data_IF_248462094416
#
_entry.id   IF_248462094416
#
_cell.length_a   1.000
_cell.length_b   1.000
_cell.length_c   1.000
_cell.angle_alpha   90.00
_cell.angle_beta   90.00
_cell.angle_gamma   90.00
#
_symmetry.space_group_name_H-M   'P 1'
#
loop_
_entity.id
_entity.type
_entity.pdbx_description
1 polymer ?
#
# COMPACT_ATOMS: atom_id res chain seq x y z
N UNK A 1 -35.86 16.36 -1.19
CA UNK A 1 -35.36 16.91 -1.53
C UNK A 1 -33.59 15.48 -1.95
N UNK A 2 -34.11 15.13 -2.94
CA UNK A 2 -32.56 14.31 -3.33
C UNK A 2 -31.56 15.32 -2.99
N UNK A 3 -30.69 15.24 -2.04
CA UNK A 3 -29.35 14.96 -1.99
C UNK A 3 -28.38 14.99 -3.15
N UNK A 4 -27.72 15.83 -4.10
CA UNK A 4 -27.17 15.75 -4.90
C UNK A 4 -25.81 15.08 -4.35
N UNK A 5 -25.42 13.56 -4.79
CA UNK A 5 -24.74 13.18 -4.38
C UNK A 5 -23.20 13.03 -5.66
N UNK A 6 -22.22 13.64 -4.82
CA UNK A 6 -21.05 13.67 -5.60
C UNK A 6 -20.52 12.34 -5.79
N UNK A 7 -20.19 12.10 -6.95
CA UNK A 7 -19.65 10.63 -7.08
C UNK A 7 -18.10 11.60 -8.59
N UNK A 8 -17.18 10.49 -7.65
CA UNK A 8 -15.97 10.24 -8.17
C UNK A 8 -15.54 9.31 -8.74
N UNK A 9 -15.20 8.72 -10.00
CA UNK A 9 -14.71 7.84 -10.66
C UNK A 9 -12.95 7.78 -9.50
N UNK A 10 -13.22 5.91 -9.74
CA UNK A 10 -11.51 5.96 -9.14
C UNK A 10 -11.22 4.61 -10.24
N UNK A 11 -10.53 5.46 -10.86
CA UNK A 11 -9.71 3.92 -11.95
C UNK A 11 -8.75 3.34 -11.29
N UNK A 12 -8.40 2.20 -11.28
CA UNK A 12 -7.78 1.43 -10.19
C UNK A 12 -7.20 -0.02 -11.22
N UNK A 13 -5.90 -0.09 -11.62
CA UNK A 13 -5.58 -1.32 -12.27
C UNK A 13 -5.68 -2.59 -11.61
N UNK A 14 -5.32 -3.37 -11.58
CA UNK A 14 -5.47 -4.74 -10.67
C UNK A 14 -4.81 -6.11 -11.08
N UNK A 15 -4.13 -6.65 -10.85
CA UNK A 15 -3.36 -7.78 -11.26
C UNK A 15 -3.01 -9.11 -10.08
N UNK A 16 -2.64 -9.85 -10.76
CA UNK A 16 -1.90 -10.97 -9.39
C UNK A 16 -0.46 -10.57 -9.22
N UNK A 17 0.21 -9.85 -10.34
CA UNK A 17 1.31 -9.42 -10.23
C UNK A 17 1.43 -8.11 -10.08
N UNK A 18 0.78 -7.60 -9.10
CA UNK A 18 0.30 -6.44 -8.73
C UNK A 18 0.43 -6.36 -7.54
N UNK A 19 -0.21 -7.76 -6.92
CA UNK A 19 -1.05 -8.17 -5.92
C UNK A 19 -2.38 -7.17 -5.39
N UNK A 20 -3.20 -6.94 -4.57
CA UNK A 20 -4.01 -5.80 -4.08
C UNK A 20 -3.94 -4.49 -2.93
N UNK A 21 -2.03 -4.59 -2.47
CA UNK A 21 -2.01 -3.15 -2.29
C UNK A 21 -2.53 -1.80 -2.60
N UNK A 22 -3.05 -1.85 -3.98
CA UNK A 22 -3.13 -0.20 -4.49
C UNK A 22 -4.70 -0.50 -4.10
N UNK A 23 -5.65 -1.70 -4.16
CA UNK A 23 -7.00 -2.16 -4.44
C UNK A 23 -7.47 -1.39 -2.62
N UNK A 24 -6.54 -2.20 -1.65
CA UNK A 24 -7.41 -1.72 -0.09
C UNK A 24 -6.71 -0.26 0.13
N UNK A 25 -5.80 0.50 -0.55
CA UNK A 25 -5.25 1.76 -0.51
C UNK A 25 -6.83 2.58 -0.72
N UNK A 26 -7.06 2.12 -2.18
CA UNK A 26 -8.46 2.72 -2.88
C UNK A 26 -9.89 2.43 -1.88
N UNK A 27 -9.88 1.27 -1.47
CA UNK A 27 -10.64 0.63 -0.67
C UNK A 27 -11.05 1.73 0.77
N UNK A 28 -9.50 1.96 1.49
CA UNK A 28 -9.64 3.09 2.41
C UNK A 28 -9.53 4.48 2.18
N UNK A 29 -9.49 4.77 1.40
CA UNK A 29 -9.95 6.44 0.72
C UNK A 29 -11.49 6.40 0.00
N UNK A 30 -12.11 5.34 -0.37
CA UNK A 30 -13.62 5.35 -1.02
C UNK A 30 -14.60 4.98 0.07
N UNK A 31 -13.94 4.34 1.53
CA UNK A 31 -14.59 4.46 2.87
C UNK A 31 -14.43 6.17 3.39
N UNK A 32 -13.33 6.56 3.47
CA UNK A 32 -13.22 8.09 3.97
C UNK A 32 -14.14 9.24 3.23
N UNK A 33 -13.74 8.86 2.30
CA UNK A 33 -15.21 9.87 1.39
C UNK A 33 -16.70 9.50 1.28
N UNK A 34 -16.92 8.12 1.59
CA UNK A 34 -18.42 8.10 1.57
C UNK A 34 -18.34 8.98 3.35
N UNK A 35 -17.91 8.61 4.27
CA UNK A 35 -17.83 9.44 5.55
C UNK A 35 -18.32 10.76 5.00
N UNK A 36 -18.12 11.43 3.98
CA UNK A 36 -18.36 12.98 3.52
C UNK A 36 -19.10 13.22 2.40
N UNK A 37 -19.90 12.32 2.41
CA UNK A 37 -21.28 11.96 1.78
C UNK A 37 -20.90 12.14 -0.08
N UNK A 38 -19.68 11.48 -0.62
CA UNK A 38 -19.06 11.59 -1.18
C UNK A 38 -18.94 10.39 -1.81
N UNK A 39 -19.55 10.23 -3.12
CA UNK A 39 -19.67 8.46 -3.58
C UNK A 39 -18.24 8.11 -4.34
N UNK A 40 -17.74 6.71 -4.77
CA UNK A 40 -16.84 6.34 -5.65
C UNK A 40 -17.70 5.62 -6.58
N UNK A 41 -17.23 5.34 -7.94
CA UNK A 41 -17.54 4.54 -9.01
C UNK A 41 -15.81 3.77 -8.93
N UNK A 42 -15.51 2.91 -8.82
CA UNK A 42 -14.50 1.52 -9.34
C UNK A 42 -14.60 1.34 -10.36
N UNK A 43 -13.38 2.03 -11.46
CA UNK A 43 -13.36 1.77 -13.12
C UNK A 43 -12.01 1.00 -12.86
N UNK A 44 -11.95 0.00 -13.47
CA UNK A 44 -11.50 -1.20 -13.14
C UNK A 44 -11.40 -2.45 -14.24
N UNK A 45 -10.10 -3.19 -14.39
CA UNK A 45 -9.95 -4.06 -15.42
C UNK A 45 -10.96 -5.26 -15.24
N UNK A 46 -10.40 -6.68 -16.04
CA UNK A 46 -11.61 -7.55 -15.22
C UNK A 46 -10.60 -8.72 -14.94
N UNK A 47 -10.90 -7.96 -13.54
CA UNK A 47 -9.81 -8.98 -12.72
C UNK A 47 -10.52 -9.35 -11.69
N UNK A 48 -11.24 -10.67 -11.48
CA UNK A 48 -12.80 -10.85 -10.62
C UNK A 48 -11.96 -10.74 -9.01
N UNK A 49 -11.00 -11.43 -8.43
CA UNK A 49 -10.32 -10.87 -7.22
C UNK A 49 -10.74 -9.52 -6.63
N UNK A 50 -10.66 -8.87 -7.53
CA UNK A 50 -11.06 -7.48 -7.17
C UNK A 50 -11.97 -6.84 -7.23
N UNK A 51 -12.85 -7.21 -8.25
CA UNK A 51 -14.59 -7.30 -8.48
C UNK A 51 -15.14 -7.83 -6.69
N UNK A 52 -14.41 -8.83 -6.66
CA UNK A 52 -15.53 -9.70 -4.99
C UNK A 52 -14.82 -8.89 -4.01
N UNK A 53 -13.80 -7.98 -4.16
CA UNK A 53 -13.26 -7.05 -2.72
C UNK A 53 -14.36 -6.01 -2.63
N UNK A 54 -14.23 -4.64 -3.88
CA UNK A 54 -15.08 -4.61 -4.23
C UNK A 54 -16.38 -4.22 -3.37
N UNK A 55 -17.08 -5.39 -4.25
CA UNK A 55 -18.59 -5.60 -3.75
C UNK A 55 -18.84 -5.94 -2.41
N UNK A 56 -17.82 -6.90 -1.92
CA UNK A 56 -17.76 -6.77 -0.38
C UNK A 56 -17.94 -5.80 0.39
N UNK A 57 -17.06 -4.61 0.21
CA UNK A 57 -16.76 -3.89 0.63
C UNK A 57 -17.98 -2.73 0.54
N UNK A 58 -19.19 -3.33 -0.40
CA UNK A 58 -20.41 -2.04 -0.94
C UNK A 58 -20.16 -0.94 -1.73
N UNK A 59 -19.57 -1.31 -2.26
CA UNK A 59 -19.03 -0.29 -3.60
C UNK A 59 -19.55 -0.83 -5.06
N UNK A 60 -19.83 -0.10 -6.02
CA UNK A 60 -19.75 -0.37 -7.25
C UNK A 60 -18.72 0.04 -8.34
N UNK A 61 -18.53 -0.74 -9.18
CA UNK A 61 -17.54 -0.89 -9.96
C UNK A 61 -18.32 -1.00 -11.21
N UNK A 62 -16.92 -0.34 -12.03
CA UNK A 62 -17.55 -0.66 -13.98
C UNK A 62 -16.02 -1.10 -14.03
N UNK A 63 -16.59 -2.15 -14.88
CA UNK A 63 -15.17 -2.91 -16.19
C UNK A 63 -14.85 -2.00 -17.55
N UNK A 64 -13.48 -1.36 -17.82
CA UNK A 64 -12.99 -0.52 -18.47
C UNK A 64 -11.66 -1.20 -19.44
N UNK A 65 -11.49 -1.20 -20.70
CA UNK A 65 -10.56 -1.29 -21.48
C UNK A 65 -9.51 -0.75 -21.00
N UNK A 66 -9.09 -0.71 -19.95
CA UNK A 66 -7.87 0.30 -19.47
C UNK A 66 -6.43 0.45 -20.30
N UNK A 67 -6.25 -1.16 -21.02
CA UNK A 67 -4.89 -0.61 -22.19
C UNK A 67 -5.66 -0.06 -23.74
N UNK A 68 -6.16 0.15 -23.63
CA UNK A 68 -7.41 0.42 -25.11
C UNK A 68 -6.93 1.93 -25.32
N UNK A 69 -6.11 2.43 -25.75
CA UNK A 69 -5.61 4.12 -25.86
C UNK A 69 -6.60 4.46 -26.90
N UNK A 70 -6.85 3.77 -27.82
CA UNK A 70 -7.80 4.60 -29.20
C UNK A 70 -9.33 5.13 -28.96
N UNK A 71 -10.34 4.53 -28.16
CA UNK A 71 -11.17 4.88 -27.84
C UNK A 71 -11.20 5.74 -27.10
N UNK A 72 -12.60 6.58 -26.96
CA UNK A 72 -12.97 7.56 -25.77
C UNK A 72 -13.73 6.41 -24.91
N UNK A 73 -13.42 5.68 -24.15
CA UNK A 73 -14.30 4.85 -22.99
C UNK A 73 -14.33 6.06 -21.98
N UNK A 74 -13.68 6.88 -21.83
CA UNK A 74 -13.89 7.63 -20.33
C UNK A 74 -14.68 8.46 -20.78
N UNK A 75 -15.32 8.74 -22.00
CA UNK A 75 -16.28 9.87 -22.07
C UNK A 75 -17.28 8.76 -21.81
N UNK A 76 -17.51 8.39 -21.98
CA UNK A 76 -19.06 7.29 -21.55
C UNK A 76 -19.18 7.16 -20.55
N UNK A 77 -18.11 6.54 -19.43
CA UNK A 77 -18.30 6.71 -17.95
C UNK A 77 -18.61 7.87 -17.27
N UNK A 78 -17.92 8.60 -17.57
CA UNK A 78 -17.75 10.00 -16.96
C UNK A 78 -19.60 10.55 -17.70
N UNK A 79 -20.56 10.48 -18.80
CA UNK A 79 -21.91 11.06 -18.81
C UNK A 79 -22.44 10.14 -18.54
N UNK A 80 -22.30 9.04 -18.56
CA UNK A 80 -23.26 7.85 -17.26
C UNK A 80 -23.91 8.06 -16.29
N UNK A 81 -22.67 8.44 -15.82
CA UNK A 81 -22.72 8.70 -14.09
C UNK A 81 -22.80 9.73 -13.36
N UNK A 82 -21.87 11.16 -14.11
CA UNK A 82 -22.04 12.20 -13.85
C UNK A 82 -20.43 12.22 -12.79
N UNK A 83 -19.59 11.85 -13.53
CA UNK A 83 -18.61 11.90 -12.53
C UNK A 83 -17.46 13.52 -12.82
N UNK A 84 -17.61 13.95 -11.34
CA UNK A 84 -16.77 15.13 -11.13
C UNK A 84 -15.65 15.43 -10.95
N UNK A 85 -15.27 14.40 -10.69
CA UNK A 85 -13.40 14.39 -10.65
C UNK A 85 -12.94 12.74 -10.88
N UNK A 86 -12.06 12.83 -11.72
CA UNK A 86 -10.97 11.51 -12.15
C UNK A 86 -9.86 11.37 -10.95
N UNK A 87 -9.71 9.89 -10.67
CA UNK A 87 -9.03 9.48 -9.78
C UNK A 87 -7.73 8.44 -10.59
N UNK A 88 -7.11 8.50 -10.89
CA UNK A 88 -6.26 7.17 -10.73
C UNK A 88 -5.34 6.86 -10.36
N UNK A 89 -5.08 5.34 -9.80
CA UNK A 89 -4.20 4.82 -9.27
C UNK A 89 -4.06 3.37 -9.93
N UNK A 90 -3.07 4.61 -11.01
CA UNK A 90 -2.58 3.31 -12.36
C UNK A 90 -1.20 3.45 -12.13
N UNK A 91 -0.45 4.20 -11.32
CA UNK A 91 0.83 4.62 -11.64
C UNK A 91 1.48 5.39 -12.62
N UNK A 92 1.21 5.12 -13.82
CA UNK A 92 1.67 5.33 -14.87
C UNK A 92 0.22 5.50 -16.36
N UNK A 93 -0.10 6.87 -15.62
CA UNK A 93 -1.14 7.43 -16.46
C UNK A 93 -0.63 7.67 -17.92
N UNK A 94 -1.22 7.33 -19.04
CA UNK A 94 -0.74 7.31 -19.86
C UNK A 94 -1.18 8.72 -20.52
N UNK A 95 -0.74 9.47 -21.75
CA UNK A 95 -0.84 11.16 -22.04
C UNK A 95 -2.31 10.78 -22.73
N UNK A 96 -2.83 10.11 -23.72
CA UNK A 96 -3.95 10.37 -24.22
C UNK A 96 -5.17 10.20 -23.11
N UNK A 97 -4.84 9.19 -22.41
CA UNK A 97 -5.99 9.25 -20.92
C UNK A 97 -6.31 10.77 -20.65
N UNK A 98 -4.69 10.99 -19.81
CA UNK A 98 -4.95 12.66 -19.26
C UNK A 98 -5.13 13.56 -20.52
N UNK A 99 -4.96 13.52 -21.27
CA UNK A 99 -5.46 14.88 -22.22
C UNK A 99 -7.63 14.65 -22.40
N UNK A 100 -8.08 13.36 -22.21
CA UNK A 100 -9.25 13.40 -22.57
C UNK A 100 -9.89 13.15 -21.59
N UNK A 101 -9.04 13.27 -20.14
CA UNK A 101 -10.25 13.46 -18.46
C UNK A 101 -9.68 15.16 -18.94
N UNK A 102 -9.31 15.61 -19.14
CA UNK A 102 -9.25 17.44 -19.38
C UNK A 102 -9.99 17.78 -20.23
N UNK A 103 -10.11 17.15 -21.22
CA UNK A 103 -10.99 17.58 -22.43
C UNK A 103 -12.33 17.63 -21.92
N UNK A 104 -12.81 16.75 -21.07
CA UNK A 104 -13.88 16.92 -20.34
C UNK A 104 -14.16 18.34 -19.61
N UNK A 105 -12.94 18.77 -18.71
CA UNK A 105 -13.46 19.63 -17.86
C UNK A 105 -13.35 19.00 -16.38
N UNK A 106 -12.61 17.69 -16.46
CA UNK A 106 -12.58 17.33 -15.28
C UNK A 106 -11.20 17.85 -14.21
N UNK A 107 -11.44 17.79 -13.16
CA UNK A 107 -9.81 17.34 -12.85
C UNK A 107 -9.52 16.18 -12.21
N UNK A 108 -8.61 16.04 -12.43
CA UNK A 108 -7.31 14.85 -12.97
C UNK A 108 -6.90 14.50 -11.14
N UNK A 109 -6.61 13.37 -10.36
CA UNK A 109 -5.90 13.22 -8.94
C UNK A 109 -5.31 12.21 -9.75
N UNK A 110 -4.22 11.85 -9.32
CA UNK A 110 -3.09 10.32 -9.58
C UNK A 110 -2.49 10.45 -8.61
N UNK A 111 -1.70 9.15 -7.96
CA UNK A 111 -1.88 8.64 -7.08
C UNK A 111 -0.02 7.56 -7.43
N UNK A 112 1.13 8.06 -7.26
CA UNK A 112 2.65 7.71 -7.32
C UNK A 112 2.37 7.91 -8.74
N UNK A 113 2.13 8.45 -9.49
CA UNK A 113 2.31 8.34 -10.84
C UNK A 113 3.45 9.25 -11.65
N UNK A 114 3.93 8.65 -12.43
CA UNK A 114 5.58 8.89 -13.01
C UNK A 114 4.63 8.99 -14.77
N UNK A 115 3.68 8.64 -14.78
CA UNK A 115 3.10 8.85 -16.23
C UNK A 115 3.34 10.16 -17.14
N UNK A 116 3.56 10.32 -18.16
CA UNK A 116 3.37 11.31 -19.58
C UNK A 116 1.63 11.85 -18.86
N UNK A 117 0.95 11.02 -18.90
CA UNK A 117 -0.81 11.78 -18.48
C UNK A 117 -0.76 12.30 -16.92
N UNK A 118 0.17 12.51 -16.13
CA UNK A 118 0.06 13.02 -14.77
C UNK A 118 0.37 14.47 -15.33
N UNK A 119 1.22 14.98 -16.32
CA UNK A 119 1.31 16.15 -16.45
C UNK A 119 0.06 16.77 -16.36
N UNK A 120 -0.86 16.05 -16.95
CA UNK A 120 -2.28 16.99 -17.04
C UNK A 120 -3.13 16.82 -15.52
N UNK A 121 -2.51 15.96 -14.48
CA UNK A 121 -3.43 15.89 -13.05
C UNK A 121 -3.14 17.70 -12.57
N UNK A 122 -4.11 17.75 -12.07
CA UNK A 122 -4.59 18.94 -10.91
C UNK A 122 -3.49 18.54 -9.62
N UNK A 123 -3.58 17.20 -9.54
CA UNK A 123 -3.18 16.91 -8.06
C UNK A 123 -2.40 15.66 -8.75
N UNK A 124 -1.46 15.29 -7.94
CA UNK A 124 -0.75 14.48 -8.16
C UNK A 124 -0.21 13.76 -6.69
N UNK A 125 -0.85 13.10 -5.95
CA UNK A 125 -0.14 12.24 -4.54
C UNK A 125 0.98 11.24 -4.24
N UNK A 126 2.18 11.44 -3.99
CA UNK A 126 2.87 10.72 -4.09
C UNK A 126 4.03 10.07 -2.65
N UNK A 127 2.74 9.81 -2.12
CA UNK A 127 3.08 9.05 -0.78
C UNK A 127 3.93 8.24 -0.46
N UNK A 128 4.35 7.13 -1.67
CA UNK A 128 5.18 6.01 -1.90
C UNK A 128 6.65 6.87 -2.57
N UNK A 129 6.57 8.15 -2.73
CA UNK A 129 8.10 8.22 -3.46
C UNK A 129 8.77 9.49 -2.84
N UNK A 130 10.23 9.23 -2.00
CA UNK A 130 10.65 9.75 -1.26
C UNK A 130 11.83 9.73 -1.60
N UNK A 131 11.90 9.69 -3.20
CA UNK A 131 13.50 11.05 -3.83
C UNK A 131 12.66 12.19 -4.11
N UNK A 132 13.52 12.66 -3.32
CA UNK A 132 13.53 14.68 -3.26
C UNK A 132 14.30 14.56 -4.63
N UNK A 133 14.81 14.36 -5.20
CA UNK A 133 15.34 14.90 -6.33
C UNK A 133 14.77 14.14 -7.62
N UNK A 134 13.80 13.83 -7.86
CA UNK A 134 12.58 13.47 -8.48
C UNK A 134 11.90 14.33 -9.08
N UNK A 135 11.54 15.00 -10.00
CA UNK A 135 10.59 15.92 -10.01
C UNK A 135 9.11 15.26 -10.92
N UNK A 136 8.46 15.28 -10.12
CA UNK A 136 7.18 14.34 -10.10
C UNK A 136 5.94 15.36 -10.99
N UNK A 137 5.56 14.52 -11.80
CA UNK A 137 4.77 15.80 -13.36
C UNK A 137 3.23 15.82 -12.26
N UNK A 138 2.53 16.77 -12.40
CA UNK A 138 1.27 17.75 -11.92
C UNK A 138 1.35 18.69 -11.45
N UNK A 139 0.23 19.65 -11.40
CA UNK A 139 0.28 21.10 -10.94
C UNK A 139 0.38 21.01 -9.79
N UNK A 140 -0.13 20.06 -8.75
CA UNK A 140 0.33 19.99 -7.65
C UNK A 140 0.63 18.94 -7.33
N UNK A 141 2.02 18.44 -5.83
CA UNK A 141 2.44 17.62 -5.84
C UNK A 141 2.77 17.07 -4.52
N UNK A 142 1.97 16.34 -3.86
CA UNK A 142 1.99 16.62 -2.44
C UNK A 142 2.59 15.21 -2.52
N UNK A 143 3.98 15.56 -1.64
CA UNK A 143 4.82 13.97 -1.85
C UNK A 143 5.59 13.60 -0.17
N UNK A 144 5.36 12.02 0.15
CA UNK A 144 5.95 12.04 1.43
C UNK A 144 4.96 11.14 2.03
N UNK A 145 5.84 10.83 3.42
CA UNK A 145 4.76 9.78 4.60
C UNK A 145 3.48 10.96 4.95
N UNK A 146 3.66 12.08 4.86
CA UNK A 146 2.66 12.57 5.87
C UNK A 146 0.92 12.48 4.74
N UNK A 147 1.21 12.13 3.51
CA UNK A 147 0.09 11.83 2.63
C UNK A 147 -0.51 10.33 2.81
N UNK A 148 0.71 9.37 3.16
CA UNK A 148 0.17 7.44 2.93
C UNK A 148 -1.63 7.43 3.54
N UNK A 149 -2.01 6.90 2.62
CA UNK A 149 -3.48 6.11 3.24
C UNK A 149 -3.23 5.04 3.82
N UNK A 150 -3.15 4.86 5.45
CA UNK A 150 -2.98 3.59 5.91
C UNK A 150 -4.42 3.49 6.46
N UNK A 151 -4.67 1.91 6.93
CA UNK A 151 -5.64 1.21 7.50
C UNK A 151 -6.72 2.63 8.56
N UNK A 152 -7.50 2.88 8.64
CA UNK A 152 -7.97 3.20 9.82
C UNK A 152 -7.62 1.92 11.05
N UNK A 153 -8.14 0.80 10.86
CA UNK A 153 -8.25 -0.05 12.14
C UNK A 153 -6.40 0.09 13.04
N UNK A 154 -5.76 0.45 12.36
CA UNK A 154 -4.54 0.73 13.57
C UNK A 154 -4.64 1.59 14.29
N UNK A 155 -5.80 2.45 14.93
CA UNK A 155 -5.53 3.27 15.71
C UNK A 155 -6.22 2.47 16.90
N UNK A 156 -7.08 1.34 16.55
CA UNK A 156 -7.72 0.52 17.35
C UNK A 156 -6.76 -0.71 18.07
N UNK A 157 -5.28 -1.07 17.67
CA UNK A 157 -4.40 -1.94 17.61
C UNK A 157 -3.19 -1.47 18.17
N UNK A 158 -3.33 0.02 18.03
CA UNK A 158 -1.53 0.36 18.93
C UNK A 158 -0.96 -0.16 20.28
N UNK A 159 0.07 -0.86 19.99
CA UNK A 159 0.66 -0.85 21.62
C UNK A 159 2.23 -0.76 21.27
N UNK A 160 2.65 -0.03 22.49
CA UNK A 160 3.89 0.02 22.87
C UNK A 160 4.74 -1.51 23.02
N UNK A 161 5.74 -1.62 22.29
CA UNK A 161 6.41 -2.38 22.49
C UNK A 161 7.73 -2.43 23.31
N UNK A 162 8.44 -3.49 24.33
CA UNK A 162 9.55 -3.42 25.00
C UNK A 162 10.08 -4.96 24.78
N UNK A 163 9.62 -5.44 24.55
CA UNK A 163 10.46 -7.07 24.47
C UNK A 163 10.06 -7.25 22.79
N UNK A 164 11.56 -8.00 22.25
CA UNK A 164 11.62 -8.78 21.42
C UNK A 164 11.02 -10.37 21.54
N UNK A 165 10.36 -10.63 21.97
CA UNK A 165 10.12 -12.15 21.82
C UNK A 165 8.86 -12.90 21.18
N UNK A 166 8.20 -12.25 20.38
CA UNK A 166 7.32 -12.45 19.38
C UNK A 166 7.85 -11.84 18.01
N UNK A 167 8.10 -12.62 16.77
CA UNK A 167 8.35 -12.16 15.44
C UNK A 167 7.55 -12.43 14.23
N UNK A 168 6.90 -11.37 14.02
CA UNK A 168 6.13 -12.03 12.54
C UNK A 168 6.98 -11.83 10.81
N UNK A 169 7.19 -12.68 10.15
CA UNK A 169 7.38 -12.24 9.03
C UNK A 169 6.17 -12.27 7.90
N UNK A 170 6.00 -11.24 7.27
CA UNK A 170 5.11 -10.89 6.21
C UNK A 170 6.20 -9.93 5.20
N UNK A 171 5.95 -10.66 3.98
CA UNK A 171 6.83 -9.82 3.06
C UNK A 171 6.07 -9.74 1.62
N UNK A 172 4.70 -9.52 1.78
CA UNK A 172 3.99 -9.49 0.73
C UNK A 172 3.25 -10.71 0.28
N UNK A 173 2.50 -10.28 -0.88
CA UNK A 173 1.27 -11.58 -1.55
C UNK A 173 1.73 -12.39 -2.11
N UNK A 174 2.70 -12.00 -2.84
CA UNK A 174 3.08 -12.75 -3.71
C UNK A 174 4.59 -13.25 -3.51
N UNK A 175 5.54 -13.04 -2.94
CA UNK A 175 6.72 -12.78 -2.29
C UNK A 175 7.49 -13.42 -3.90
N UNK A 176 7.58 -13.12 -4.86
CA UNK A 176 8.35 -13.33 -6.09
C UNK A 176 9.71 -14.04 -6.45
N UNK A 177 10.49 -13.31 -5.19
CA UNK A 177 11.41 -13.84 -5.42
C UNK A 177 12.17 -15.02 -3.91
N UNK A 178 11.08 -14.89 -3.32
CA UNK A 178 11.09 -16.50 -2.44
C UNK A 178 11.60 -15.93 -0.77
N UNK A 179 11.77 -14.54 -0.75
CA UNK A 179 12.17 -14.01 0.45
C UNK A 179 12.06 -14.72 1.81
N UNK A 180 10.57 -14.86 1.66
CA UNK A 180 10.28 -15.77 3.27
C UNK A 180 10.90 -16.75 3.59
N UNK A 181 11.46 -17.59 2.50
CA UNK A 181 11.87 -19.13 2.58
C UNK A 181 13.05 -18.55 2.92
N UNK A 182 14.08 -17.74 2.49
CA UNK A 182 15.39 -17.18 2.59
C UNK A 182 15.49 -16.71 4.22
N UNK A 183 14.44 -16.03 4.68
CA UNK A 183 14.58 -15.37 5.80
C UNK A 183 14.23 -16.62 7.02
N UNK A 184 13.45 -17.32 6.84
CA UNK A 184 13.08 -18.83 7.47
C UNK A 184 14.36 -19.39 7.59
N UNK A 185 14.98 -19.81 6.75
CA UNK A 185 16.08 -20.63 6.59
C UNK A 185 17.52 -19.84 7.57
N UNK A 186 17.44 -18.49 7.63
CA UNK A 186 18.43 -17.69 8.40
C UNK A 186 17.88 -17.50 9.72
N UNK A 187 16.64 -17.94 9.88
CA UNK A 187 16.41 -17.52 11.61
C UNK A 187 16.05 -18.91 12.46
N UNK A 188 16.11 -20.02 11.38
CA UNK A 188 16.04 -21.59 12.25
C UNK A 188 17.74 -21.27 12.34
N UNK A 189 18.46 -21.17 11.33
CA UNK A 189 19.86 -21.57 11.58
C UNK A 189 20.53 -20.61 12.62
N UNK A 190 20.04 -19.45 13.10
CA UNK A 190 20.52 -19.14 14.61
C UNK A 190 19.24 -19.14 15.43
N UNK A 191 18.39 -20.78 15.39
CA UNK A 191 17.58 -21.17 16.58
C UNK A 191 16.27 -19.86 16.90
N UNK A 192 16.09 -19.45 15.80
CA UNK A 192 15.37 -18.41 16.01
C UNK A 192 13.77 -18.85 15.47
N UNK A 193 12.39 -18.67 15.78
CA UNK A 193 11.15 -18.99 15.44
C UNK A 193 10.27 -17.73 15.32
N UNK A 194 9.12 -17.83 14.45
CA UNK A 194 8.51 -16.82 14.32
C UNK A 194 7.30 -16.95 13.55
N UNK A 195 6.17 -16.37 13.89
CA UNK A 195 4.72 -16.30 13.08
C UNK A 195 5.09 -15.66 11.57
N UNK A 196 5.06 -16.91 10.91
CA UNK A 196 4.94 -16.36 8.80
C UNK A 196 3.26 -16.64 8.21
N UNK A 197 3.23 -15.12 7.88
CA UNK A 197 1.90 -15.00 7.03
C UNK A 197 2.29 -14.59 5.63
N UNK A 198 1.94 -15.62 4.88
CA UNK A 198 1.84 -15.96 3.49
C UNK A 198 0.47 -15.39 2.91
N UNK A 199 0.69 -14.46 1.38
CA UNK A 199 -0.36 -14.24 0.98
C UNK A 199 -0.94 -15.12 -0.20
N UNK A 200 -2.74 -15.02 -0.74
CA UNK A 200 -2.97 -16.43 -1.43
C UNK A 200 -2.10 -16.02 -2.82
N UNK A 201 -1.20 -15.27 -3.20
CA UNK A 201 -0.11 -15.24 -4.54
C UNK A 201 1.07 -16.20 -4.09
N UNK A 202 1.32 -16.72 -3.19
CA UNK A 202 2.74 -17.23 -2.24
C UNK A 202 2.69 -18.41 -3.07
N UNK A 203 3.83 -18.79 -3.72
CA UNK A 203 4.01 -19.69 -4.90
C UNK A 203 5.21 -20.83 -4.18
N UNK A 204 5.97 -20.61 -2.90
CA UNK A 204 7.00 -21.04 -2.35
C UNK A 204 6.77 -22.52 -1.67
N UNK A 205 5.85 -22.58 -1.21
CA UNK A 205 5.22 -23.26 -0.31
C UNK A 205 6.26 -24.77 0.06
N UNK A 206 6.82 -25.91 -0.91
CA UNK A 206 7.14 -26.54 -0.83
C UNK A 206 8.36 -26.42 -0.20
N UNK A 207 9.39 -25.19 -0.62
CA UNK A 207 10.77 -24.59 -0.34
C UNK A 207 10.56 -24.17 1.52
N UNK A 208 9.55 -23.64 1.31
CA UNK A 208 9.27 -22.95 3.03
C UNK A 208 9.01 -24.67 4.00
N UNK A 209 8.28 -25.28 3.19
CA UNK A 209 8.08 -26.89 4.39
C UNK A 209 9.62 -27.02 4.21
N UNK A 210 10.39 -27.11 3.95
CA UNK A 210 11.57 -27.81 3.85
C UNK A 210 12.30 -27.04 4.88
N UNK A 211 11.93 -25.84 5.23
CA UNK A 211 13.21 -24.82 6.05
C UNK A 211 12.51 -24.86 7.21
N UNK A 212 11.21 -24.76 7.50
CA UNK A 212 10.66 -24.56 9.06
C UNK A 212 10.58 -25.50 10.08
N UNK A 213 10.94 -25.63 10.80
CA UNK A 213 10.99 -26.14 12.12
C UNK A 213 9.55 -25.93 12.81
N UNK A 214 9.55 -26.62 14.46
CA UNK A 214 8.22 -26.51 14.96
C UNK A 214 8.13 -25.54 15.57
N UNK A 215 9.33 -24.32 15.56
CA UNK A 215 9.17 -23.28 16.50
C UNK A 215 8.61 -22.04 15.36
N UNK A 216 8.26 -22.41 14.19
CA UNK A 216 7.62 -21.52 13.25
C UNK A 216 6.07 -21.92 13.01
N UNK A 217 5.36 -20.45 12.88
CA UNK A 217 3.66 -21.36 12.53
C UNK A 217 3.48 -20.53 11.16
N UNK A 218 3.24 -21.17 10.42
CA UNK A 218 2.39 -20.83 8.87
C UNK A 218 1.10 -20.40 9.03
N UNK A 219 0.71 -18.92 8.51
CA UNK A 219 -0.84 -18.59 8.15
C UNK A 219 -0.95 -18.34 6.88
N UNK A 220 -1.53 -19.24 6.10
CA UNK A 220 -2.02 -18.83 4.71
C UNK A 220 -3.26 -17.83 4.68
N UNK A 221 -2.42 -16.87 5.02
CA UNK A 221 -3.82 -15.78 5.09
C UNK A 221 -4.12 -14.71 6.91
N UNK A 222 -4.54 -14.11 6.50
CA UNK A 222 -5.36 -13.88 7.94
C UNK A 222 -6.46 -12.60 7.75
N UNK A 223 -7.27 -12.73 8.11
CA UNK A 223 -8.32 -11.94 8.21
C UNK A 223 -8.32 -10.10 8.10
N UNK A 224 -7.02 -9.72 9.28
CA UNK A 224 -6.66 -8.58 9.54
C UNK A 224 -5.08 -8.64 9.63
N UNK A 225 -4.08 -8.08 8.76
CA UNK A 225 -2.84 -7.89 8.77
C UNK A 225 -2.50 -7.20 10.42
N UNK A 226 -3.39 -6.09 10.44
CA UNK A 226 -3.48 -5.40 11.67
C UNK A 226 -3.63 -6.13 12.98
N UNK A 227 -4.65 -6.67 12.81
CA UNK A 227 -4.85 -7.64 14.23
C UNK A 227 -3.22 -8.40 14.33
N UNK A 228 -3.17 -9.08 13.35
CA UNK A 228 -1.68 -9.84 13.62
C UNK A 228 -0.82 -9.01 13.93
N UNK A 229 -0.53 -7.74 13.58
CA UNK A 229 0.44 -7.17 14.49
C UNK A 229 0.09 -6.83 15.99
N UNK A 230 -0.46 -6.89 16.64
CA UNK A 230 -0.64 -6.42 17.96
C UNK A 230 -0.54 -7.57 18.26
N UNK A 231 -0.24 -8.85 18.01
CA UNK A 231 0.37 -9.80 18.57
C UNK A 231 1.57 -10.48 19.10
N UNK A 232 2.71 -9.65 17.54
CA UNK A 232 3.81 -9.29 18.06
C UNK A 232 4.61 -8.00 18.36
N UNK A 233 6.05 -8.50 18.55
CA UNK A 233 6.88 -6.98 18.80
C UNK A 233 8.28 -6.70 17.76
N UNK A 234 8.26 -7.39 16.48
CA UNK A 234 8.88 -6.99 16.28
C UNK A 234 8.63 -8.13 14.41
N UNK A 235 8.63 -6.99 13.50
CA UNK A 235 7.86 -7.54 12.26
C UNK A 235 9.31 -7.85 11.22
N UNK A 236 9.42 -8.79 10.20
CA UNK A 236 10.35 -8.53 8.95
C UNK A 236 8.99 -8.38 7.90
N UNK A 237 9.24 -7.49 7.27
CA UNK A 237 8.78 -6.57 5.96
C UNK A 237 9.65 -6.54 4.87
N UNK A 238 8.79 -6.73 3.82
CA UNK A 238 9.33 -6.15 2.10
C UNK A 238 9.02 -4.99 3.04
N UNK A 239 9.52 -3.46 1.56
CA UNK A 239 9.44 -2.24 1.27
C UNK A 239 7.88 -1.55 0.87
N UNK A 240 6.85 -1.98 1.10
CA UNK A 240 5.80 -1.12 0.53
C UNK A 240 5.31 -0.79 1.57
N UNK A 241 3.85 -0.91 1.61
CA UNK A 241 3.02 -0.08 2.59
C UNK A 241 3.15 -0.75 3.89
N UNK A 242 3.20 -2.42 3.83
CA UNK A 242 3.26 -3.18 5.46
C UNK A 242 3.78 -2.59 6.19
N UNK A 243 5.33 -1.66 6.58
CA UNK A 243 6.05 -1.43 7.20
C UNK A 243 5.82 -0.35 7.92
N UNK A 244 4.99 0.94 7.12
CA UNK A 244 4.63 2.28 7.73
C UNK A 244 3.56 1.79 8.42
N UNK A 245 2.72 0.66 8.34
CA UNK A 245 1.56 -0.01 9.40
C UNK A 245 1.51 -0.29 10.51
N UNK A 246 2.43 -1.00 10.22
CA UNK A 246 3.47 -1.89 11.34
C UNK A 246 4.11 -0.87 12.25
N UNK A 247 4.87 0.29 11.69
CA UNK A 247 5.19 1.17 12.94
C UNK A 247 4.49 1.92 13.29
N UNK A 248 3.36 2.64 12.55
CA UNK A 248 2.00 3.06 12.69
C UNK A 248 1.11 2.63 14.39
N UNK A 249 1.52 1.72 14.12
CA UNK A 249 0.97 0.32 14.99
C UNK A 249 1.67 0.25 16.09
N UNK A 250 3.29 0.70 16.38
CA UNK A 250 3.96 0.59 17.08
C UNK A 250 4.82 -1.05 17.12
N UNK A 251 4.61 -1.71 16.06
CA UNK A 251 5.61 -2.47 15.74
C UNK A 251 6.80 -2.15 14.98
N UNK A 252 7.87 -2.55 15.61
CA UNK A 252 9.20 -2.25 15.33
C UNK A 252 9.42 -3.43 13.95
N UNK A 253 10.42 -2.74 12.63
CA UNK A 253 10.15 -3.36 11.37
C UNK A 253 11.63 -3.69 11.32
N UNK A 254 12.21 -4.75 10.89
CA UNK A 254 13.01 -4.75 9.96
C UNK A 254 12.97 -5.30 8.17
N UNK A 255 13.30 -4.42 7.60
CA UNK A 255 12.87 -3.69 6.23
C UNK A 255 13.88 -4.47 5.26
N UNK A 256 13.25 -5.39 4.60
CA UNK A 256 13.84 -5.79 3.01
C UNK A 256 13.33 -5.46 1.92
N UNK A 257 14.12 -4.50 0.97
CA UNK A 257 13.99 -4.41 -0.32
C UNK A 257 13.84 -5.82 -1.36
N UNK A 258 12.85 -5.98 -1.78
CA UNK A 258 12.60 -6.75 -2.78
C UNK A 258 12.65 -6.07 -4.45
N UNK A 259 12.70 -4.91 -4.74
CA UNK A 259 12.53 -4.28 -5.49
C UNK A 259 13.14 -3.05 -5.49
N UNK A 260 14.15 -2.20 -6.41
CA UNK A 260 14.86 -1.15 -6.09
C UNK A 260 14.12 0.11 -5.61
N UNK A 261 13.46 -0.17 -5.96
CA UNK A 261 12.27 1.25 -5.36
C UNK A 261 11.92 1.19 -3.71
N UNK A 262 12.06 0.00 -3.25
CA UNK A 262 11.79 -0.14 -2.21
C UNK A 262 12.73 0.07 -1.31
N UNK A 263 14.09 0.60 -1.39
CA UNK A 263 15.24 1.09 -0.84
C UNK A 263 15.28 1.86 -0.11
N UNK A 264 13.99 2.94 -1.10
CA UNK A 264 13.82 3.98 -0.90
C UNK A 264 13.08 4.68 0.56
N UNK A 265 11.99 3.11 0.92
CA UNK A 265 11.66 2.73 1.75
C UNK A 265 11.75 2.76 2.68
N UNK A 266 12.68 1.58 2.95
CA UNK A 266 13.49 1.34 3.83
C UNK A 266 14.84 2.21 4.87
N UNK A 267 14.90 2.99 4.14
CA UNK A 267 16.04 4.03 4.37
C UNK A 267 14.92 5.15 4.86
N UNK A 268 13.84 5.45 4.45
CA UNK A 268 13.25 6.86 5.27
C UNK A 268 12.24 6.43 6.51
N UNK A 269 12.19 4.74 6.45
CA UNK A 269 11.53 3.94 7.86
C UNK A 269 12.82 4.12 8.70
N UNK A 270 13.72 3.67 8.59
CA UNK A 270 14.73 3.66 9.34
C UNK A 270 15.25 5.25 9.79
N UNK A 271 15.02 6.31 8.78
CA UNK A 271 15.48 7.86 9.20
C UNK A 271 14.28 8.16 9.86
N UNK A 272 13.25 7.57 10.42
CA UNK A 272 11.64 7.37 11.16
C UNK A 272 12.07 7.15 12.77
N UNK A 273 13.03 6.34 12.54
CA UNK A 273 13.64 5.83 13.84
C UNK A 273 12.77 4.12 13.96
N UNK A 274 11.59 3.53 13.52
CA UNK A 274 10.78 2.61 14.04
C UNK A 274 11.56 1.20 13.51
N UNK A 275 12.22 1.74 12.07
CA UNK A 275 12.77 0.55 11.42
C UNK A 275 14.39 0.47 11.32
N UNK A 276 14.52 -0.92 10.89
CA UNK A 276 16.34 -1.16 10.74
C UNK A 276 16.14 -1.75 9.24
N UNK A 277 16.85 -0.79 8.20
CA UNK A 277 16.99 -1.47 7.00
C UNK A 277 18.02 -2.61 7.08
N UNK A 278 17.91 -3.61 6.11
CA UNK A 278 18.31 -4.99 5.90
C UNK A 278 18.96 -4.70 4.64
N UNK A 279 18.83 -3.85 3.56
CA UNK A 279 18.85 -3.71 2.31
C UNK A 279 18.50 -4.89 1.21
N UNK A 280 18.98 -4.47 0.09
CA UNK A 280 18.32 -5.79 -0.75
C UNK A 280 17.91 -7.00 -0.84
N UNK A 281 17.12 -7.58 -1.12
CA UNK A 281 16.97 -9.41 -0.47
C UNK A 281 18.05 -9.98 -1.33
N UNK A 282 18.87 -9.66 -2.09
CA UNK A 282 20.30 -10.06 -2.89
C UNK A 282 21.45 -9.57 -1.63
N UNK A 283 21.49 -8.88 -0.87
CA UNK A 283 22.47 -8.50 0.13
C UNK A 283 22.35 -9.34 1.52
N UNK A 284 21.08 -9.78 1.54
CA UNK A 284 20.44 -10.17 3.40
C UNK A 284 21.73 -10.48 4.09
N UNK A 285 21.60 -10.26 5.11
CA UNK A 285 23.13 -10.98 5.92
C UNK A 285 22.59 -10.81 7.15
N UNK A 286 22.59 -12.65 7.57
CA UNK A 286 21.41 -13.43 8.43
C UNK A 286 22.15 -12.60 9.99
N UNK A 287 22.74 -11.83 10.33
CA UNK A 287 23.10 -11.38 11.30
C UNK A 287 21.98 -10.08 11.65
N UNK A 288 21.44 -9.37 10.68
CA UNK A 288 20.26 -8.38 11.18
C UNK A 288 19.15 -8.97 11.87
N UNK A 289 19.15 -10.46 11.90
CA UNK A 289 18.27 -11.19 13.03
C UNK A 289 18.24 -10.96 14.46
N UNK A 290 19.63 -11.02 14.27
CA UNK A 290 20.44 -11.60 15.68
C UNK A 290 20.85 -10.34 16.61
N UNK A 291 21.01 -9.40 15.41
CA UNK A 291 21.74 -7.68 16.66
C UNK A 291 20.72 -7.03 17.48
N UNK A 292 21.33 -6.70 18.23
CA UNK A 292 20.33 -5.71 19.58
C UNK A 292 19.58 -4.93 19.56
N UNK A 293 18.47 -4.80 18.90
CA UNK A 293 17.52 -3.85 18.59
C UNK A 293 16.92 -3.01 19.87
N UNK A 294 16.97 -1.72 19.83
CA UNK A 294 15.94 -0.79 20.88
C UNK A 294 14.62 -0.77 20.70
N UNK A 295 14.17 -1.77 21.15
CA UNK A 295 12.58 -2.01 20.81
C UNK A 295 11.74 -0.62 21.24
N UNK A 296 11.34 -0.47 22.45
CA UNK A 296 11.05 0.71 22.95
C UNK A 296 11.00 1.87 22.48
N UNK A 297 12.49 2.18 21.92
CA UNK A 297 12.41 3.44 21.30
C UNK A 297 12.43 3.00 19.77
N UNK A 298 12.64 2.22 19.26
CA UNK A 298 11.76 2.16 17.94
C UNK A 298 10.27 1.87 18.07
N UNK A 299 9.55 1.45 18.90
CA UNK A 299 8.46 1.07 18.95
C UNK A 299 7.77 2.96 19.37
N UNK A 300 8.04 3.62 19.67
CA UNK A 300 7.30 5.04 20.05
C UNK A 300 7.71 5.46 18.87
N UNK A 301 9.14 5.69 18.21
CA UNK A 301 9.33 6.00 16.95
C UNK A 301 8.20 5.85 15.81
N UNK A 302 7.96 4.78 15.76
CA UNK A 302 6.95 4.44 15.08
C UNK A 302 5.68 5.18 15.11
N UNK A 303 4.95 5.08 16.35
CA UNK A 303 3.86 5.83 16.71
C UNK A 303 4.09 7.33 16.55
N UNK A 304 5.05 7.96 16.69
CA UNK A 304 5.41 9.16 16.34
C UNK A 304 5.34 9.68 15.56
N UNK A 305 6.30 9.58 14.12
CA UNK A 305 6.38 9.78 13.31
C UNK A 305 6.06 8.92 12.03
N UNK A 306 5.02 8.17 11.70
CA UNK A 306 4.04 7.38 11.15
C UNK A 306 2.59 7.82 11.50
N UNK A 307 2.37 8.91 11.30
CA UNK A 307 1.17 8.90 12.04
C UNK A 307 -0.23 8.63 10.86
N UNK A 308 -1.86 8.75 11.09
CA UNK A 308 -2.23 8.40 11.17
C UNK A 308 -4.02 9.66 9.84
N UNK A 309 -3.22 10.19 10.09
CA UNK A 309 -3.92 11.52 9.39
C UNK A 309 -3.81 11.79 8.11
N UNK A 310 -2.65 11.10 7.20
CA UNK A 310 -2.75 10.90 5.93
C UNK A 310 -3.94 11.03 4.71
N UNK A 311 -4.56 10.71 5.25
CA UNK A 311 -6.12 10.11 4.45
C UNK A 311 -7.08 11.13 4.57
N UNK A 312 -6.83 12.06 5.83
CA UNK A 312 -7.62 13.69 5.95
C UNK A 312 -7.45 13.91 4.94
N UNK A 313 -5.85 14.28 4.74
CA UNK A 313 -5.21 15.38 3.93
C UNK A 313 -5.31 15.10 2.95
N UNK A 314 -5.49 13.50 2.50
CA UNK A 314 -5.33 13.61 1.16
C UNK A 314 -7.34 13.61 0.68
N UNK A 315 -8.19 13.35 1.51
CA UNK A 315 -9.57 13.53 1.01
C UNK A 315 -9.64 14.97 0.96
N UNK A 316 -9.19 16.05 1.97
CA UNK A 316 -8.93 17.56 1.98
C UNK A 316 -8.68 18.20 0.55
N UNK A 317 -7.58 17.36 0.04
CA UNK A 317 -6.85 17.50 -1.04
C UNK A 317 -7.76 17.36 -2.57
N UNK A 318 -8.47 16.41 -2.59
CA UNK A 318 -9.17 15.89 -3.29
C UNK A 318 -10.28 16.74 -3.53
N UNK A 319 -11.17 17.07 -2.29
CA UNK A 319 -12.28 17.74 -2.25
C UNK A 319 -12.38 18.99 -2.74
N UNK A 320 -11.07 19.82 -2.35
CA UNK A 320 -10.37 21.23 -3.02
C UNK A 320 -10.58 21.06 -4.11
N UNK A 321 -10.68 19.89 -4.93
CA UNK A 321 -10.56 20.27 -6.39
C UNK A 321 -12.24 20.06 -7.26
N UNK A 322 -12.63 20.15 -6.20
CA UNK A 322 -14.22 20.42 -6.36
C UNK A 322 -14.96 22.03 -7.08
#
# INVERSE_FOLDING_TARGET
>A
GGGDFTLLALCVESSHARGMGHLYRALNLAQALAARNISLLFVINDHKPAHGLIAEHGHRFELAPLEDTASNWEEGIVVRHGVRIWINDRLNTGRHHGERIKAMGLPLVTFDDRGEGATFADLNVAALIFDEAASLPGKRVLQGADYLILNPEIAKYQRLRSRRDSILVTLGGSDTYGVTVKVVRMLAGQGLGATVVVGPGFAHHSDLADVMTHAFTLKQGVPSLIAEFFRHDLAITGGGITPFEANASGLPCIVIANEHFEVAVGKILSRLGGAVFAGHHSELQAEVFSMSLPIEAMSLAGMNNVGLEGIHRVVEAITGCL
#
